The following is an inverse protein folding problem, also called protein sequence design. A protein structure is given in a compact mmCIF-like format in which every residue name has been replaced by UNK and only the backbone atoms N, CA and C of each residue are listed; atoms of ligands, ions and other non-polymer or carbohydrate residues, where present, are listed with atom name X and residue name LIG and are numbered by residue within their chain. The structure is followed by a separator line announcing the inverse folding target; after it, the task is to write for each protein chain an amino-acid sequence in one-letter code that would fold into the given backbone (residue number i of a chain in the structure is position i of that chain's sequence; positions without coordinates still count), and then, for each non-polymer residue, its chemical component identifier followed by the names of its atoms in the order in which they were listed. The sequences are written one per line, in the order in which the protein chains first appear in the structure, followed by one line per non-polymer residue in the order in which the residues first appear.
data_IF_838166210471
#
_entry.id   IF_838166210471
#
_cell.length_a   1.000
_cell.length_b   1.000
_cell.length_c   1.000
_cell.angle_alpha   90.00
_cell.angle_beta   90.00
_cell.angle_gamma   90.00
#
_symmetry.space_group_name_H-M   'P 1'
#
loop_
_entity.id
_entity.type
_entity.pdbx_description
1 polymer ?
#
# COMPACT_ATOMS: atom_id res chain seq x y z
N UNK A 1 -1.87 8.85 16.71
CA UNK A 1 -2.49 9.05 15.48
C UNK A 1 -0.70 8.52 14.76
N UNK A 2 0.27 8.91 14.72
CA UNK A 2 1.26 8.55 13.90
C UNK A 2 1.40 6.95 13.73
N UNK A 3 1.29 5.91 15.33
CA UNK A 3 1.68 4.76 15.66
C UNK A 3 0.49 4.21 14.38
N UNK A 4 -0.44 4.11 14.56
CA UNK A 4 -1.86 4.27 14.09
C UNK A 4 -1.46 4.30 12.36
N UNK A 5 -1.31 5.15 12.08
CA UNK A 5 -1.05 5.57 10.65
C UNK A 5 0.52 4.39 10.27
N UNK A 6 1.40 4.50 10.83
CA UNK A 6 2.91 3.43 10.48
C UNK A 6 2.24 2.12 10.80
N UNK A 7 1.20 1.89 11.60
CA UNK A 7 0.57 0.13 11.31
C UNK A 7 -0.51 0.19 10.21
N UNK A 8 -0.99 0.71 9.69
CA UNK A 8 -1.84 0.80 8.70
C UNK A 8 -0.74 0.41 7.41
N UNK A 9 -0.27 1.50 7.38
CA UNK A 9 0.93 1.17 5.84
C UNK A 9 1.75 -0.08 6.53
N UNK A 10 2.34 -0.59 7.13
CA UNK A 10 2.98 -1.59 7.14
C UNK A 10 1.80 -2.91 6.46
N UNK A 11 0.41 -3.08 7.02
CA UNK A 11 -0.67 -4.14 6.55
C UNK A 11 -0.73 -3.52 4.83
N UNK A 12 -0.28 -2.38 4.43
CA UNK A 12 -0.79 -2.40 2.95
C UNK A 12 0.67 -3.05 2.21
N UNK A 13 1.64 -2.77 2.67
CA UNK A 13 2.91 -3.24 2.02
C UNK A 13 3.04 -4.98 2.17
N UNK A 14 2.06 -5.44 3.45
CA UNK A 14 2.17 -6.73 3.49
C UNK A 14 1.66 -7.45 2.51
N UNK A 15 0.09 -6.40 2.58
CA UNK A 15 -1.01 -7.33 1.77
C UNK A 15 -0.18 -6.92 0.29
N UNK A 16 0.16 -5.88 -0.58
CA UNK A 16 1.17 -5.81 -1.48
C UNK A 16 2.23 -6.76 -1.90
N UNK A 17 2.73 -7.47 -0.91
CA UNK A 17 3.68 -8.47 -0.63
C UNK A 17 3.04 -9.46 -1.57
N UNK A 18 2.49 -10.20 -0.85
CA UNK A 18 0.66 -11.14 -0.82
C UNK A 18 0.59 -11.25 -1.86
N UNK A 19 -0.36 -10.04 -2.86
CA UNK A 19 -0.29 -10.35 -4.10
C UNK A 19 0.19 -10.31 -5.02
N UNK A 20 1.67 -9.49 -4.61
CA UNK A 20 2.81 -9.73 -5.79
C UNK A 20 2.77 -11.28 -6.23
N UNK A 21 3.24 -11.59 -4.82
CA UNK A 21 3.82 -13.86 -5.04
C UNK A 21 2.17 -14.56 -5.92
N UNK A 22 1.23 -13.97 -4.71
CA UNK A 22 -0.22 -14.38 -5.82
C UNK A 22 -0.18 -13.93 -7.30
N UNK A 23 0.53 -12.87 -7.86
CA UNK A 23 0.17 -12.72 -9.12
C UNK A 23 1.74 -13.60 -10.41
N UNK A 24 2.56 -13.67 -9.61
CA UNK A 24 4.00 -15.12 -9.90
C UNK A 24 3.15 -16.64 -10.22
N UNK A 25 2.65 -16.88 -8.78
CA UNK A 25 1.79 -18.12 -8.51
C UNK A 25 0.86 -18.30 -9.66
N UNK A 26 -0.36 -17.44 -9.97
CA UNK A 26 -1.21 -17.35 -10.82
C UNK A 26 -0.69 -17.22 -12.33
N UNK A 27 0.41 -16.21 -12.52
CA UNK A 27 1.15 -16.65 -13.90
C UNK A 27 1.79 -18.01 -14.21
N UNK A 28 2.32 -18.44 -13.60
CA UNK A 28 2.81 -19.78 -13.76
C UNK A 28 2.01 -20.64 -13.58
N UNK A 29 0.92 -21.24 -12.44
CA UNK A 29 0.52 -22.16 -12.26
C UNK A 29 -1.31 -22.20 -13.78
N UNK A 30 -1.67 -21.17 -13.93
CA UNK A 30 -3.13 -21.08 -14.30
C UNK A 30 -2.71 -20.55 -16.04
N UNK A 31 -1.31 -19.90 -16.36
CA UNK A 31 -1.94 -18.93 -17.69
C UNK A 31 -2.87 -18.05 -17.78
N UNK A 32 -3.50 -17.89 -16.75
CA UNK A 32 -4.68 -17.23 -16.78
C UNK A 32 -4.38 -15.31 -15.92
N UNK A 33 -5.22 -14.53 -16.54
CA UNK A 33 -4.75 -13.29 -15.90
C UNK A 33 -4.48 -12.89 -14.56
N UNK A 34 -3.14 -12.63 -14.54
CA UNK A 34 -2.42 -12.48 -13.23
C UNK A 34 -3.28 -10.67 -13.19
N UNK A 35 -3.12 -10.07 -13.99
CA UNK A 35 -3.50 -8.81 -13.80
C UNK A 35 -4.92 -8.51 -12.79
N UNK A 36 -5.65 -9.31 -12.25
CA UNK A 36 -6.32 -8.56 -10.91
C UNK A 36 -5.19 -8.61 -9.68
N UNK A 37 -4.38 -9.68 -9.24
CA UNK A 37 -3.20 -9.59 -8.43
C UNK A 37 -2.28 -8.67 -8.24
N UNK A 38 -2.06 -8.34 -9.90
CA UNK A 38 -1.21 -7.32 -10.27
C UNK A 38 -1.66 -6.01 -10.03
N UNK A 39 -3.14 -5.66 -10.60
CA UNK A 39 -3.73 -4.29 -9.95
C UNK A 39 -4.16 -4.31 -8.72
N UNK A 40 -3.88 -4.94 -7.72
CA UNK A 40 -4.39 -4.99 -6.16
C UNK A 40 -2.82 -4.96 -5.60
N UNK A 41 -1.53 -5.96 -6.05
CA UNK A 41 -0.31 -5.37 -5.53
C UNK A 41 -0.09 -3.80 -5.91
N UNK A 42 -0.16 -3.06 -7.25
CA UNK A 42 -0.17 -1.70 -7.18
C UNK A 42 -0.96 -0.64 -6.23
N UNK A 43 -2.51 -1.06 -6.35
CA UNK A 43 -3.19 -0.75 -5.15
C UNK A 43 -2.71 -0.88 -3.41
N UNK A 44 -2.49 -1.54 -2.99
CA UNK A 44 -1.96 -1.42 -2.33
C UNK A 44 -0.18 -0.83 -1.66
N UNK A 45 0.38 -0.85 -2.80
CA UNK A 45 1.51 -0.25 -2.37
C UNK A 45 1.19 1.04 -2.55
N UNK A 46 0.68 1.78 -3.65
CA UNK A 46 0.16 3.32 -3.36
C UNK A 46 -0.56 3.41 -1.80
N UNK A 47 -1.33 2.57 -1.64
CA UNK A 47 -2.37 3.37 -0.32
C UNK A 47 -0.91 2.89 1.33
N UNK A 48 0.03 2.02 0.87
CA UNK A 48 0.76 1.63 2.19
C UNK A 48 2.18 3.55 2.23
N UNK A 49 2.12 3.68 0.72
CA UNK A 49 2.60 5.08 0.13
C UNK A 49 1.81 6.55 0.83
N UNK A 50 1.02 6.42 0.47
CA UNK A 50 -0.32 7.54 1.12
C UNK A 50 -0.12 7.50 2.95
N UNK A 51 -0.32 6.19 3.59
CA UNK A 51 -0.61 6.37 4.68
C UNK A 51 0.88 7.02 5.47
N UNK A 52 2.48 6.55 4.77
CA UNK A 52 3.61 6.77 5.58
C UNK A 52 3.15 8.77 4.86
N UNK A 53 3.03 8.97 4.06
CA UNK A 53 2.93 11.01 4.12
C UNK A 53 1.64 11.46 4.66
N UNK A 54 0.75 10.47 4.99
CA UNK A 54 -0.22 10.97 6.01
C UNK A 54 0.27 10.98 7.48
N UNK A 55 1.25 9.99 7.86
CA UNK A 55 2.09 10.46 8.71
C UNK A 55 3.01 11.03 9.04
N UNK A 56 3.76 11.43 8.12
CA UNK A 56 4.57 12.34 8.05
C UNK A 56 3.86 13.74 8.09
N UNK A 57 3.19 14.08 7.43
CA UNK A 57 2.40 15.22 7.66
C UNK A 57 0.87 15.32 9.32
N UNK A 58 1.04 14.42 9.75
CA UNK A 58 0.16 14.85 10.56
C UNK A 58 0.28 15.43 12.11
N UNK A 59 1.76 16.30 11.66
CA UNK A 59 2.10 17.34 12.88
C UNK A 59 2.40 18.60 11.80
N UNK A 60 2.06 18.74 10.56
CA UNK A 60 2.64 19.84 9.88
C UNK A 60 0.86 20.43 10.30
N UNK A 61 1.13 21.37 11.19
CA UNK A 61 -0.06 22.22 11.69
C UNK A 61 0.37 23.42 10.77
N UNK A 62 -1.10 22.98 9.84
CA UNK A 62 -1.50 24.53 8.35
C UNK A 62 -0.91 25.71 9.15
N UNK A 63 0.25 26.01 8.91
CA UNK A 63 0.91 27.43 9.40
C UNK A 63 -0.62 28.67 8.79
N UNK A 64 -1.13 28.96 9.90
CA UNK A 64 -2.47 29.98 9.54
C UNK A 64 -1.53 31.45 8.77
N UNK A 65 -1.33 31.60 7.44
CA UNK A 65 -1.38 32.28 6.84
C UNK A 65 -1.88 33.67 7.30
N UNK A 66 -1.58 34.69 8.24
CA UNK A 66 -1.72 35.64 9.21
C UNK A 66 -2.29 36.66 7.88
#
# INVERSE_FOLDING_TARGET
MKILGLLVAVLFFVLAILSWTGTFQSAVLFGHSAMHNYKHTILYAVLGVLALLWVRFQGSDATPSR
#
